data_IF_341404642706
#
_entry.id   IF_341404642706
#
_cell.length_a   1.000
_cell.length_b   1.000
_cell.length_c   1.000
_cell.angle_alpha   90.00
_cell.angle_beta   90.00
_cell.angle_gamma   90.00
#
_symmetry.space_group_name_H-M   'P 1'
#
loop_
_entity.id
_entity.type
_entity.pdbx_description
1 polymer ?
#
# COMPACT_ATOMS: atom_id res chain seq x y z
N UNK A 1 3.11 -25.94 -6.70
CA UNK A 1 3.55 -26.57 -8.16
C UNK A 1 5.28 -27.01 -7.75
N UNK A 2 5.24 -28.29 -7.72
CA UNK A 2 6.49 -28.83 -7.96
C UNK A 2 7.00 -29.78 -9.54
N UNK A 3 7.91 -29.33 -9.77
CA UNK A 3 8.96 -30.16 -10.81
C UNK A 3 8.94 -31.80 -10.55
N UNK A 4 8.91 -32.10 -9.69
CA UNK A 4 8.12 -33.86 -9.57
C UNK A 4 7.15 -34.32 -10.04
N UNK A 5 6.22 -33.19 -10.33
CA UNK A 5 4.85 -33.78 -10.77
C UNK A 5 4.50 -34.01 -12.63
N UNK A 6 5.87 -33.64 -13.18
CA UNK A 6 6.00 -33.14 -14.76
C UNK A 6 4.74 -32.16 -15.41
N UNK A 7 4.80 -31.44 -14.50
CA UNK A 7 3.50 -30.36 -14.92
C UNK A 7 4.71 -29.01 -15.75
N UNK A 8 5.30 -28.51 -15.19
CA UNK A 8 6.26 -27.96 -16.04
C UNK A 8 7.51 -28.39 -16.57
N UNK A 9 6.95 -28.10 -17.88
CA UNK A 9 7.67 -28.82 -19.41
C UNK A 9 8.61 -27.76 -20.31
N UNK A 10 9.49 -27.48 -20.37
CA UNK A 10 10.39 -26.50 -21.03
C UNK A 10 9.81 -26.63 -22.07
N UNK A 11 9.81 -25.84 -23.03
CA UNK A 11 9.31 -25.75 -24.44
C UNK A 11 11.05 -25.14 -25.04
N UNK A 12 10.82 -25.03 -26.17
CA UNK A 12 11.98 -24.45 -27.50
C UNK A 12 11.82 -23.03 -26.94
N UNK A 13 10.51 -22.25 -26.96
CA UNK A 13 10.17 -21.11 -27.14
C UNK A 13 11.07 -20.65 -25.47
N UNK A 14 11.37 -21.27 -24.36
CA UNK A 14 10.92 -20.99 -23.23
C UNK A 14 11.57 -21.88 -22.21
N UNK A 15 13.20 -22.47 -22.82
CA UNK A 15 13.68 -23.17 -22.42
C UNK A 15 14.58 -22.83 -20.62
N UNK A 16 13.55 -22.93 -19.76
CA UNK A 16 13.64 -22.62 -18.33
C UNK A 16 13.09 -24.08 -17.27
N UNK A 17 13.71 -24.59 -16.49
CA UNK A 17 13.35 -24.80 -15.82
C UNK A 17 12.29 -24.02 -14.71
N UNK A 18 11.39 -24.57 -13.80
CA UNK A 18 10.58 -24.33 -12.51
C UNK A 18 11.56 -23.35 -11.73
N UNK A 19 12.53 -24.05 -11.23
CA UNK A 19 13.35 -23.05 -10.35
C UNK A 19 13.53 -22.02 -10.91
N UNK A 20 14.42 -21.90 -12.22
CA UNK A 20 14.66 -20.47 -12.57
C UNK A 20 13.76 -19.41 -12.99
N UNK A 21 12.39 -20.20 -13.54
CA UNK A 21 11.00 -19.48 -13.72
C UNK A 21 11.10 -18.91 -12.50
N UNK A 22 11.05 -19.39 -11.47
CA UNK A 22 10.67 -18.19 -9.80
C UNK A 22 11.65 -17.35 -10.17
N UNK A 23 12.94 -17.97 -10.34
CA UNK A 23 13.86 -16.87 -10.40
C UNK A 23 13.96 -15.58 -10.92
N UNK A 24 13.23 -15.82 -11.90
CA UNK A 24 13.52 -15.03 -13.21
C UNK A 24 13.03 -13.54 -13.06
N UNK A 25 14.35 -12.71 -13.58
CA UNK A 25 14.01 -11.10 -13.32
C UNK A 25 13.18 -10.65 -14.87
N UNK A 26 13.02 -11.41 -15.93
CA UNK A 26 12.02 -11.13 -16.80
C UNK A 26 10.99 -10.94 -16.90
N UNK A 27 10.45 -9.86 -17.37
CA UNK A 27 9.26 -8.89 -18.01
C UNK A 27 8.08 -10.27 -17.63
N UNK A 28 7.38 -9.17 -16.70
CA UNK A 28 6.05 -9.69 -16.39
C UNK A 28 4.90 -10.58 -17.73
N UNK A 29 5.42 -10.08 -18.99
CA UNK A 29 4.73 -10.38 -20.27
C UNK A 29 5.51 -12.10 -20.19
N UNK A 30 6.35 -11.46 -20.38
CA UNK A 30 7.68 -13.06 -20.85
C UNK A 30 7.25 -14.35 -19.57
N UNK A 31 7.71 -13.96 -18.73
CA UNK A 31 6.66 -14.60 -17.71
C UNK A 31 5.39 -15.47 -17.99
N UNK A 32 4.51 -14.46 -18.21
CA UNK A 32 2.86 -14.73 -18.34
C UNK A 32 3.07 -15.66 -19.70
N UNK A 33 4.01 -15.73 -20.62
CA UNK A 33 3.86 -16.55 -21.87
C UNK A 33 4.66 -18.03 -21.63
N UNK A 34 5.80 -18.06 -21.02
CA UNK A 34 6.09 -18.77 -20.35
C UNK A 34 5.51 -19.87 -19.63
N UNK A 35 4.59 -19.23 -18.56
CA UNK A 35 4.05 -19.80 -17.85
C UNK A 35 2.83 -20.56 -18.83
N UNK A 36 2.37 -20.06 -19.83
CA UNK A 36 0.85 -20.28 -20.65
C UNK A 36 2.07 -21.60 -21.40
N UNK A 37 3.07 -21.67 -22.04
CA UNK A 37 3.82 -22.56 -22.74
C UNK A 37 4.44 -23.66 -21.90
N UNK A 38 4.71 -23.36 -20.90
CA UNK A 38 5.29 -24.55 -20.36
C UNK A 38 5.12 -25.36 -19.27
N UNK A 39 3.45 -24.26 -18.56
CA UNK A 39 2.58 -24.97 -17.77
C UNK A 39 0.87 -25.64 -18.25
N UNK A 40 0.53 -24.62 -18.43
CA UNK A 40 -0.83 -24.37 -18.92
C UNK A 40 -1.10 -25.28 -20.26
N UNK A 41 -0.12 -25.07 -21.09
CA UNK A 41 -0.07 -25.76 -22.27
C UNK A 41 -1.48 -26.16 -23.19
N UNK A 42 -2.54 -24.45 -22.93
CA UNK A 42 -3.50 -24.64 -23.70
C UNK A 42 -3.86 -24.60 -25.09
N UNK A 43 -4.57 -25.27 -25.41
CA UNK A 43 -5.14 -25.83 -26.68
C UNK A 43 -5.73 -24.50 -27.91
N UNK A 44 -6.27 -23.63 -27.30
CA UNK A 44 -6.68 -22.15 -27.37
C UNK A 44 -5.63 -21.27 -26.80
N UNK A 45 -4.65 -20.55 -27.62
CA UNK A 45 -3.68 -19.72 -26.65
C UNK A 45 -4.34 -17.97 -26.92
N UNK A 46 -4.81 -17.69 -25.63
CA UNK A 46 -4.96 -15.92 -25.74
C UNK A 46 -3.64 -15.27 -24.99
N UNK A 47 -2.23 -15.83 -25.72
CA UNK A 47 -1.27 -15.01 -25.40
C UNK A 47 -0.91 -13.46 -24.79
N UNK A 48 -1.38 -12.62 -26.10
CA UNK A 48 -1.63 -11.51 -25.97
C UNK A 48 -2.44 -10.77 -24.80
N UNK A 49 -3.65 -11.13 -24.55
CA UNK A 49 -4.78 -11.03 -23.21
C UNK A 49 -3.83 -11.19 -21.76
N UNK A 50 -2.93 -12.68 -21.44
CA UNK A 50 -2.25 -13.08 -20.66
C UNK A 50 -1.26 -12.20 -20.26
N UNK A 51 -0.45 -11.45 -21.21
CA UNK A 51 0.66 -10.98 -21.35
C UNK A 51 0.77 -9.38 -20.92
N UNK A 52 -1.00 -8.94 -21.61
CA UNK A 52 -1.71 -7.48 -20.72
C UNK A 52 -1.81 -7.69 -19.49
N UNK A 53 -2.66 -8.72 -18.76
CA UNK A 53 -3.03 -8.73 -17.43
C UNK A 53 -1.56 -8.79 -16.42
N UNK A 54 -0.79 -9.69 -17.40
CA UNK A 54 0.52 -9.93 -16.38
C UNK A 54 1.08 -8.36 -16.03
N UNK A 55 1.16 -7.49 -17.12
CA UNK A 55 1.42 -6.51 -16.79
C UNK A 55 0.92 -5.44 -16.23
N UNK A 56 -0.67 -5.59 -16.16
CA UNK A 56 -1.53 -4.98 -14.94
C UNK A 56 -1.42 -5.29 -14.10
N UNK A 57 -1.50 -6.24 -13.75
CA UNK A 57 -1.07 -6.76 -12.05
C UNK A 57 0.13 -6.63 -11.80
N UNK A 58 1.55 -6.87 -12.64
CA UNK A 58 2.65 -6.26 -12.00
C UNK A 58 2.55 -4.59 -11.61
N UNK A 59 2.25 -3.85 -12.40
CA UNK A 59 2.13 -2.91 -12.32
C UNK A 59 1.58 -2.30 -10.78
N UNK A 60 0.22 -2.80 -10.71
CA UNK A 60 -1.02 -2.96 -9.38
C UNK A 60 0.15 -3.18 -8.29
N UNK A 61 0.47 -4.42 -8.45
CA UNK A 61 1.50 -4.87 -6.98
C UNK A 61 2.20 -4.09 -6.77
N UNK A 62 2.73 -3.29 -7.77
CA UNK A 62 4.00 -2.45 -7.09
C UNK A 62 3.97 -1.10 -6.61
N UNK A 63 2.42 -0.72 -7.42
CA UNK A 63 1.49 0.42 -6.54
C UNK A 63 1.84 0.13 -5.50
N UNK A 64 0.59 -1.11 -5.37
CA UNK A 64 0.96 -1.37 -3.71
C UNK A 64 1.84 -1.29 -2.66
N UNK A 65 3.04 -1.93 -3.22
CA UNK A 65 4.53 -1.77 -2.41
C UNK A 65 4.69 -0.35 -2.19
N UNK A 66 4.24 0.64 -2.95
CA UNK A 66 5.23 1.68 -2.79
C UNK A 66 3.89 2.49 -1.89
N UNK A 67 3.06 2.36 -1.74
CA UNK A 67 2.06 2.59 -1.08
C UNK A 67 2.14 2.32 0.90
N UNK A 68 2.24 0.67 0.57
CA UNK A 68 2.93 0.26 1.93
C UNK A 68 3.97 0.83 2.54
N UNK A 69 5.01 0.67 2.12
CA UNK A 69 6.76 2.15 2.37
C UNK A 69 5.82 3.04 2.77
N UNK A 70 5.44 4.15 1.76
CA UNK A 70 4.79 5.25 2.20
C UNK A 70 3.86 5.13 3.31
N UNK A 71 3.12 4.64 3.73
CA UNK A 71 2.12 4.13 5.12
C UNK A 71 3.35 4.05 6.51
N UNK A 72 3.77 3.10 6.14
CA UNK A 72 4.78 3.02 7.04
C UNK A 72 5.75 4.01 7.42
N UNK A 73 6.65 4.36 6.32
CA UNK A 73 7.31 5.45 6.84
C UNK A 73 6.02 7.18 7.24
N UNK A 74 5.27 6.77 6.82
CA UNK A 74 4.60 7.89 7.97
C UNK A 74 4.11 7.70 9.19
N UNK A 75 4.18 6.47 10.08
CA UNK A 75 4.00 6.06 10.52
C UNK A 75 4.98 6.45 11.45
N UNK A 76 6.13 5.88 11.14
CA UNK A 76 7.70 5.64 11.85
C UNK A 76 7.78 6.91 12.39
N UNK A 77 7.50 8.21 10.78
CA UNK A 77 7.76 9.70 11.68
C UNK A 77 6.94 10.46 12.51
N UNK A 78 5.35 9.35 12.72
CA UNK A 78 4.58 10.43 13.60
C UNK A 78 4.93 9.90 14.80
N UNK A 79 5.44 8.60 15.22
CA UNK A 79 5.84 8.08 16.37
C UNK A 79 7.04 8.60 17.02
N UNK A 80 8.46 8.87 15.78
CA UNK A 80 9.38 9.92 15.79
C UNK A 80 9.14 11.36 16.65
N UNK A 81 8.24 11.76 15.98
CA UNK A 81 7.88 13.45 16.42
C UNK A 81 7.36 13.08 18.52
N UNK A 82 6.65 12.44 17.82
CA UNK A 82 5.63 11.62 19.69
C UNK A 82 6.52 11.48 20.61
N UNK A 83 7.42 11.21 20.26
CA UNK A 83 9.11 10.54 20.99
C UNK A 83 9.78 11.48 21.54
N UNK A 84 9.86 12.77 20.89
CA UNK A 84 10.71 13.46 21.02
C UNK A 84 10.60 14.58 21.75
N UNK A 85 10.72 15.02 23.14
CA UNK A 85 10.23 15.93 23.90
C UNK A 85 10.58 17.21 23.32
N UNK A 86 11.58 17.24 22.44
CA UNK A 86 11.38 18.76 21.57
C UNK A 86 10.27 19.25 21.15
N UNK A 87 8.92 18.35 20.59
CA UNK A 87 7.95 18.81 20.19
C UNK A 87 6.62 18.81 20.77
N UNK A 88 5.20 19.68 20.90
CA UNK A 88 4.78 19.73 21.80
C UNK A 88 3.17 19.68 21.04
N UNK A 89 2.32 19.77 21.75
CA UNK A 89 1.01 19.75 21.53
C UNK A 89 0.29 21.10 21.23
N UNK A 90 0.21 21.85 20.34
CA UNK A 90 0.07 23.19 19.71
C UNK A 90 -0.73 23.24 18.39
N UNK A 91 -2.10 23.70 19.01
CA UNK A 91 -3.33 24.24 17.53
C UNK A 91 -2.95 25.82 17.26
N UNK A 92 -1.78 26.25 17.46
CA UNK A 92 -1.67 27.58 17.26
C UNK A 92 -0.72 27.62 16.36
N UNK A 93 0.43 27.14 16.35
CA UNK A 93 1.54 26.64 16.01
C UNK A 93 1.78 24.96 15.66
N UNK A 94 1.00 24.58 14.66
CA UNK A 94 0.85 23.21 14.24
C UNK A 94 1.79 22.62 13.50
N UNK A 95 2.82 23.53 12.81
CA UNK A 95 3.10 22.62 11.41
C UNK A 95 4.59 22.52 11.53
N UNK A 96 5.29 22.56 13.12
CA UNK A 96 6.65 22.33 13.57
C UNK A 96 6.97 23.11 14.07
N UNK A 97 7.75 23.38 15.65
CA UNK A 97 8.05 22.30 16.04
C UNK A 97 7.08 21.68 16.57
N UNK A 98 5.85 22.18 16.35
CA UNK A 98 4.47 21.33 17.56
C UNK A 98 3.56 21.09 16.97
N UNK A 99 2.64 20.11 17.26
CA UNK A 99 1.86 19.68 16.45
C UNK A 99 0.25 19.54 17.30
N UNK A 100 -0.70 19.51 16.58
CA UNK A 100 -2.08 19.10 16.59
C UNK A 100 -2.61 17.70 16.19
N UNK A 101 -3.34 17.20 16.77
CA UNK A 101 -3.76 15.38 15.98
C UNK A 101 -4.07 15.46 14.67
N UNK A 102 -3.99 16.74 13.88
CA UNK A 102 -4.66 16.71 12.46
C UNK A 102 -3.23 16.77 11.72
N UNK A 103 -2.48 17.92 12.02
CA UNK A 103 -1.52 18.32 11.35
C UNK A 103 -0.28 17.53 11.82
N UNK A 104 -0.51 16.58 13.08
CA UNK A 104 0.78 15.68 12.78
C UNK A 104 0.44 14.21 11.75
N UNK A 105 -0.80 13.90 11.85
CA UNK A 105 -1.22 12.72 10.70
C UNK A 105 -0.67 13.50 9.16
N UNK A 106 -0.98 14.72 8.79
CA UNK A 106 -1.28 15.86 7.48
C UNK A 106 0.03 15.10 7.27
N UNK A 107 1.08 16.36 8.58
CA UNK A 107 2.87 16.31 7.89
C UNK A 107 3.20 14.50 7.87
N UNK A 108 2.82 13.63 8.66
CA UNK A 108 3.52 12.47 8.54
C UNK A 108 3.41 11.73 6.79
N UNK A 109 1.80 11.72 6.84
CA UNK A 109 1.83 11.35 5.50
C UNK A 109 2.45 12.20 4.30
N UNK A 110 1.96 13.61 4.23
CA UNK A 110 3.37 14.39 3.40
C UNK A 110 4.79 14.36 3.38
N UNK A 111 5.25 14.28 4.25
CA UNK A 111 7.07 13.55 4.38
C UNK A 111 6.93 12.67 3.70
N UNK A 112 5.84 11.28 3.99
CA UNK A 112 5.92 9.94 3.58
C UNK A 112 5.75 10.62 1.59
N UNK A 113 5.79 11.17 1.33
CA UNK A 113 5.49 11.57 -0.10
C UNK A 113 3.70 11.10 -0.32
N UNK A 114 2.87 11.33 -0.18
CA UNK A 114 1.55 11.17 0.22
C UNK A 114 0.81 12.62 0.25
N UNK A 115 0.80 13.11 -0.82
CA UNK A 115 0.86 14.62 -0.91
C UNK A 115 -0.85 15.13 -0.37
N UNK A 116 -1.29 14.82 0.95
CA UNK A 116 -2.43 14.97 0.95
C UNK A 116 -2.29 16.47 1.62
N UNK A 117 -1.89 17.16 2.18
CA UNK A 117 -1.84 18.76 2.74
C UNK A 117 -1.54 19.44 0.79
N UNK A 118 -1.13 19.47 -0.06
CA UNK A 118 -1.47 20.15 -1.12
C UNK A 118 -2.90 19.83 -1.37
N UNK A 119 -3.08 18.52 -1.15
CA UNK A 119 -4.29 18.17 -2.07
C UNK A 119 -5.41 18.99 -0.96
N UNK A 120 -5.44 19.83 0.03
CA UNK A 120 -6.15 20.16 0.66
C UNK A 120 -6.35 20.41 2.11
N UNK A 121 -5.57 19.16 2.70
CA UNK A 121 -5.79 18.64 4.08
C UNK A 121 -5.07 19.65 5.17
N UNK A 122 -6.02 20.35 6.04
CA UNK A 122 -5.41 21.63 6.98
C UNK A 122 -6.00 21.12 8.49
N UNK A 123 -6.99 20.41 8.66
CA UNK A 123 -7.64 20.22 10.00
C UNK A 123 -8.52 19.07 9.82
N UNK A 124 -9.16 18.38 10.85
CA UNK A 124 -9.95 17.49 10.88
C UNK A 124 -11.44 17.65 9.90
N UNK A 125 -11.43 18.58 10.01
CA UNK A 125 -12.82 18.46 9.23
C UNK A 125 -12.85 18.33 7.30
N UNK A 126 -11.74 18.60 6.98
CA UNK A 126 -11.32 18.33 5.15
C UNK A 126 -10.17 17.62 5.21
N UNK A 127 -9.82 16.85 6.31
CA UNK A 127 -9.52 14.94 5.73
C UNK A 127 -9.62 14.47 5.40
N UNK A 128 -10.55 14.15 5.46
CA UNK A 128 -11.70 12.72 4.59
C UNK A 128 -11.58 12.85 3.32
N UNK A 129 -11.78 14.40 2.57
CA UNK A 129 -11.59 14.71 1.26
C UNK A 129 -10.51 14.18 0.51
N UNK A 130 -9.37 15.27 1.23
CA UNK A 130 -8.11 15.17 0.70
C UNK A 130 -7.66 14.00 0.91
N UNK A 131 -7.76 12.80 1.78
CA UNK A 131 -7.29 12.05 1.73
C UNK A 131 -7.60 10.61 0.80
N UNK A 132 -8.83 10.60 0.28
CA UNK A 132 -9.49 9.94 -0.59
C UNK A 132 -8.90 10.71 -1.82
N UNK A 133 -8.85 12.29 -2.25
CA UNK A 133 -8.26 12.09 -3.68
C UNK A 133 -6.81 11.76 -3.68
N UNK A 134 -6.27 11.59 -2.38
CA UNK A 134 -4.79 10.66 -2.47
C UNK A 134 -4.54 9.57 -2.48
N UNK A 135 -6.23 8.68 -2.49
CA UNK A 135 -5.95 7.32 -2.93
C UNK A 135 -6.13 6.22 -1.64
N UNK A 136 -6.52 7.41 -0.57
CA UNK A 136 -7.14 6.36 0.62
C UNK A 136 -8.98 6.14 0.49
N UNK A 137 -9.25 4.84 0.90
CA UNK A 137 -10.26 4.31 1.11
C UNK A 137 -11.25 4.28 2.31
N UNK A 138 -12.42 4.55 2.31
CA UNK A 138 -13.17 4.11 3.89
C UNK A 138 -13.32 2.99 3.76
N UNK A 139 -12.73 2.54 4.89
CA UNK A 139 -13.24 1.11 5.32
C UNK A 139 -13.85 1.01 6.85
N UNK A 140 -14.54 1.75 7.03
CA UNK A 140 -15.76 2.00 8.01
C UNK A 140 -16.34 0.86 8.29
N UNK A 141 -17.24 0.54 6.87
CA UNK A 141 -17.75 -0.88 7.15
C UNK A 141 -17.20 -2.03 6.89
N UNK A 142 -15.87 -2.38 7.35
CA UNK A 142 -14.75 -3.64 6.80
C UNK A 142 -14.15 -3.98 8.30
N UNK A 143 -14.43 -2.84 9.51
CA UNK A 143 -13.72 -2.55 10.88
C UNK A 143 -14.85 -2.85 11.83
N UNK A 144 -14.87 -3.36 13.10
CA UNK A 144 -15.30 -3.48 14.06
C UNK A 144 -14.51 -2.43 15.11
N UNK A 145 -15.53 -1.08 14.76
CA UNK A 145 -15.13 0.10 15.68
C UNK A 145 -15.43 -0.43 17.20
N UNK A 146 -16.30 -0.96 17.58
CA UNK A 146 -16.12 -1.15 19.21
C UNK A 146 -15.29 -2.33 19.87
N UNK A 147 -13.86 -2.86 18.75
CA UNK A 147 -13.33 -3.76 19.38
C UNK A 147 -12.09 -3.62 18.75
N UNK A 148 -12.38 -2.34 17.61
CA UNK A 148 -10.76 -2.43 17.07
C UNK A 148 -10.37 -3.35 15.78
N UNK A 149 -11.02 -4.61 15.91
CA UNK A 149 -10.84 -5.70 14.90
C UNK A 149 -11.36 -5.08 13.20
N UNK A 150 -9.99 -5.42 12.82
CA UNK A 150 -9.76 -5.11 11.28
C UNK A 150 -8.82 -4.16 10.92
N UNK A 151 -8.93 -3.52 11.91
CA UNK A 151 -8.16 -1.93 11.98
C UNK A 151 -6.74 -2.56 11.73
N UNK A 152 -5.92 -1.61 10.61
CA UNK A 152 -4.55 -1.85 10.24
C UNK A 152 -3.27 -0.76 10.68
N UNK A 153 -2.51 -0.69 11.13
CA UNK A 153 -1.32 0.14 10.83
C UNK A 153 -1.14 0.83 10.06
N UNK A 154 -1.29 1.96 10.18
CA UNK A 154 -1.15 3.01 9.23
C UNK A 154 -2.98 4.05 9.20
N UNK A 155 -3.75 2.58 9.49
CA UNK A 155 -5.25 3.28 8.97
C UNK A 155 -5.54 4.96 10.07
N UNK A 156 -6.16 5.58 9.69
CA UNK A 156 -6.64 6.45 9.96
C UNK A 156 -7.82 6.86 10.31
N UNK A 157 -7.87 7.12 12.11
CA UNK A 157 -9.45 6.99 12.81
C UNK A 157 -9.99 8.53 12.92
N UNK A 158 -10.97 8.99 12.19
CA UNK A 158 -11.24 10.13 12.37
C UNK A 158 -12.77 10.33 12.25
N UNK A 159 -12.68 11.38 13.22
CA UNK A 159 -13.65 12.50 13.55
C UNK A 159 -13.77 13.65 13.00
N UNK A 160 -14.32 13.52 11.84
CA UNK A 160 -14.07 15.35 11.21
C UNK A 160 -14.33 16.18 12.10
N UNK A 161 -15.45 16.07 13.29
CA UNK A 161 -15.78 17.46 14.09
C UNK A 161 -14.86 17.87 14.75
N UNK A 162 -13.94 16.87 15.51
CA UNK A 162 -13.09 17.46 16.41
C UNK A 162 -11.76 16.51 16.37
N UNK A 163 -11.30 15.24 16.28
CA UNK A 163 -10.14 14.61 16.51
C UNK A 163 -10.01 13.27 15.31
N UNK A 164 -8.52 13.19 14.99
CA UNK A 164 -8.03 11.91 14.78
C UNK A 164 -6.96 11.60 15.17
N UNK A 165 -6.56 10.09 15.04
CA UNK A 165 -5.37 9.37 15.59
C UNK A 165 -4.74 8.85 13.87
N UNK A 166 -3.83 7.86 14.33
CA UNK A 166 -3.60 7.10 13.65
C UNK A 166 -2.87 5.98 14.19
N UNK A 167 -3.42 4.66 13.85
CA UNK A 167 -3.17 3.23 14.23
C UNK A 167 -1.56 2.90 14.36
N UNK A 168 -0.94 2.73 14.97
CA UNK A 168 0.59 2.26 14.97
C UNK A 168 0.56 0.87 15.12
N UNK A 169 -0.50 -0.04 15.33
CA UNK A 169 -0.56 -1.46 14.97
C UNK A 169 -0.97 -2.43 16.44
N UNK A 170 -1.36 -3.21 16.69
CA UNK A 170 -1.35 -4.12 18.01
C UNK A 170 -2.27 -3.64 19.18
N UNK A 171 -3.33 -2.60 18.15
CA UNK A 171 -4.64 -1.76 19.27
C UNK A 171 -4.34 -0.73 19.91
N UNK A 172 -2.61 0.14 19.59
CA UNK A 172 -2.53 1.47 19.91
C UNK A 172 -2.37 2.17 18.89
N UNK A 173 -2.69 3.47 19.28
CA UNK A 173 -2.84 4.80 18.38
C UNK A 173 -2.07 5.84 19.11
#
# INVERSE_FOLDING_TARGET
LSETTGQWIPTSAYNMSWSAFKKSGSSPEDLASAFLKNFERAGVEVESNRRSQARSYFNLLGQYGKNAKAVESAVQWAIGIANDNSHGYDQGSRWGPDYDCSSLLIAAYQQAGIKVKDAGATYTGNMYSAFLACGFEDVTGFVNLSNGSGIKRGDILLNTASHTAMSIGNGQV
#
